data_IF_714100962086
#
_entry.id   IF_714100962086
#
_cell.length_a   1.000
_cell.length_b   1.000
_cell.length_c   1.000
_cell.angle_alpha   90.00
_cell.angle_beta   90.00
_cell.angle_gamma   90.00
#
_symmetry.space_group_name_H-M   'P 1'
#
loop_
_entity.id
_entity.type
_entity.pdbx_description
1 polymer ?
#
# COMPACT_ATOMS: atom_id res chain seq x y z
N UNK A 1 -8.70 1.73 -17.46
CA UNK A 1 -8.80 2.11 -16.72
C UNK A 1 -8.63 1.19 -15.46
N UNK A 2 -7.44 1.75 -13.97
CA UNK A 2 -6.40 1.36 -13.37
C UNK A 2 -7.91 -0.07 -13.00
N UNK A 3 -7.53 -1.07 -12.95
CA UNK A 3 -7.95 -2.01 -11.43
C UNK A 3 -7.10 -2.25 -10.23
N UNK A 4 -7.84 -2.06 -9.26
CA UNK A 4 -7.44 -1.85 -7.80
C UNK A 4 -7.77 -3.40 -7.27
N UNK A 5 -7.05 -3.96 -6.63
CA UNK A 5 -7.05 -5.03 -6.15
C UNK A 5 -6.31 -4.74 -4.42
N UNK A 6 -7.28 -5.51 -3.14
CA UNK A 6 -6.95 -5.18 -2.04
C UNK A 6 -6.66 -6.51 -1.17
N UNK A 7 -5.40 -6.59 -0.78
CA UNK A 7 -5.15 -8.57 -0.14
C UNK A 7 -6.36 -8.40 1.15
N UNK A 8 -6.41 -9.65 1.32
CA UNK A 8 -6.87 -9.93 2.66
C UNK A 8 -6.40 -9.29 3.76
N UNK A 9 -5.05 -9.77 3.68
CA UNK A 9 -4.37 -9.06 4.90
C UNK A 9 -4.27 -7.47 5.54
N UNK A 10 -3.86 -6.71 4.20
CA UNK A 10 -4.60 -5.64 4.00
C UNK A 10 -5.65 -5.10 4.67
N UNK A 11 -6.63 -5.53 4.46
CA UNK A 11 -8.08 -4.96 4.54
C UNK A 11 -8.24 -5.64 6.19
N UNK A 12 -7.62 -6.37 6.71
CA UNK A 12 -7.82 -7.18 8.10
C UNK A 12 -6.84 -5.88 9.12
N UNK A 13 -5.76 -5.76 8.21
CA UNK A 13 -4.75 -4.43 9.14
C UNK A 13 -5.45 -3.45 9.43
N UNK A 14 -6.10 -2.57 8.32
CA UNK A 14 -6.89 -1.56 8.16
C UNK A 14 -8.06 -1.48 9.26
N UNK A 15 -8.76 -2.41 9.21
CA UNK A 15 -9.79 -2.45 10.30
C UNK A 15 -9.16 -2.81 11.66
N UNK A 16 -7.92 -3.32 12.13
CA UNK A 16 -7.58 -3.16 13.26
C UNK A 16 -6.92 -2.15 14.05
N UNK A 17 -7.03 -0.83 12.77
CA UNK A 17 -6.09 0.59 13.28
C UNK A 17 -7.49 1.07 14.08
N UNK A 18 -7.29 1.48 15.09
CA UNK A 18 -7.96 1.75 16.29
C UNK A 18 -8.06 3.65 15.96
N UNK A 19 -7.42 4.23 16.21
CA UNK A 19 -7.00 5.56 15.98
C UNK A 19 -7.69 5.88 14.29
N UNK A 20 -8.46 7.00 14.50
CA UNK A 20 -9.17 7.46 13.57
C UNK A 20 -8.18 8.15 12.66
N UNK A 21 -7.22 9.28 13.03
CA UNK A 21 -6.75 10.04 12.30
C UNK A 21 -5.48 9.38 11.51
N UNK A 22 -5.09 7.65 11.99
CA UNK A 22 -4.01 6.93 11.18
C UNK A 22 -4.38 6.30 9.86
N UNK A 23 -6.06 5.82 10.36
CA UNK A 23 -6.98 5.52 9.35
C UNK A 23 -7.13 6.11 8.02
N UNK A 24 -7.53 7.10 8.43
CA UNK A 24 -7.64 8.29 7.46
C UNK A 24 -6.25 8.63 6.86
N UNK A 25 -5.25 8.41 7.43
CA UNK A 25 -4.21 8.97 6.45
C UNK A 25 -4.27 7.35 6.04
N UNK A 26 -3.88 6.60 5.87
CA UNK A 26 -4.29 5.46 5.15
C UNK A 26 -4.60 5.57 4.07
N UNK A 27 -6.11 5.50 4.20
CA UNK A 27 -7.54 5.75 3.45
C UNK A 27 -6.74 6.96 1.74
N UNK A 28 -6.17 7.96 2.60
CA UNK A 28 -5.71 9.27 1.67
C UNK A 28 -4.51 8.76 0.65
N UNK A 29 -4.13 8.05 1.36
CA UNK A 29 -2.17 7.52 0.73
C UNK A 29 -2.98 6.07 0.14
N UNK A 30 -3.34 5.81 -0.24
CA UNK A 30 -4.50 4.84 -0.82
C UNK A 30 -5.12 5.41 -1.90
N UNK A 31 -5.59 6.60 -1.88
CA UNK A 31 -6.05 7.20 -3.26
C UNK A 31 -5.18 8.07 -4.05
N UNK A 32 -4.09 8.42 -3.53
CA UNK A 32 -2.73 9.02 -3.87
C UNK A 32 -2.26 8.09 -4.67
N UNK A 33 -1.76 6.46 -4.25
CA UNK A 33 -1.38 5.60 -4.92
C UNK A 33 -1.76 5.25 -6.29
N UNK A 34 -3.31 5.05 -6.22
CA UNK A 34 -4.22 5.06 -7.49
C UNK A 34 -4.32 5.74 -7.90
N UNK A 35 -3.67 7.37 -8.17
CA UNK A 35 -3.68 9.07 -9.16
C UNK A 35 -2.73 8.37 -9.19
N UNK A 36 -1.13 8.06 -8.63
CA UNK A 36 -0.15 8.08 -8.95
C UNK A 36 0.68 6.88 -8.87
N UNK A 37 0.22 5.26 -9.22
CA UNK A 37 0.92 4.14 -8.82
C UNK A 37 2.12 4.31 -8.79
N UNK A 38 3.14 4.97 -9.15
CA UNK A 38 4.47 5.10 -9.23
C UNK A 38 5.11 5.65 -8.18
N UNK A 39 4.30 6.36 -7.70
CA UNK A 39 4.86 7.62 -6.24
C UNK A 39 5.68 6.64 -5.03
N UNK A 40 5.29 5.28 -5.15
CA UNK A 40 5.87 4.39 -4.08
C UNK A 40 7.47 4.35 -4.10
N UNK A 41 8.54 4.19 -3.40
CA UNK A 41 9.51 3.71 -3.60
C UNK A 41 10.00 2.25 -4.38
N UNK A 42 10.58 1.96 -5.15
CA UNK A 42 10.56 0.56 -5.86
C UNK A 42 11.34 -0.38 -4.53
N UNK A 43 10.54 -1.53 -4.13
CA UNK A 43 11.32 -2.32 -3.33
C UNK A 43 12.64 -3.51 -3.94
N UNK A 44 13.75 -3.59 -3.26
CA UNK A 44 15.30 -4.11 -3.80
C UNK A 44 14.74 -5.82 -3.53
N UNK A 45 16.14 -6.86 -3.74
CA UNK A 45 15.83 -7.84 -3.62
C UNK A 45 14.60 -8.72 -4.40
N UNK A 46 14.48 -9.71 -2.92
CA UNK A 46 13.49 -10.37 -3.10
C UNK A 46 11.77 -9.82 -3.36
N UNK A 47 11.69 -8.86 -3.19
CA UNK A 47 10.30 -7.48 -3.26
C UNK A 47 10.62 -7.11 -4.39
N UNK A 48 11.46 -7.31 -5.48
CA UNK A 48 11.35 -6.86 -6.84
C UNK A 48 10.47 -6.51 -7.61
N UNK A 49 10.26 -5.18 -7.88
CA UNK A 49 8.58 -5.24 -8.84
C UNK A 49 7.48 -4.64 -7.49
N UNK A 50 7.58 -4.90 -6.68
CA UNK A 50 6.88 -4.35 -5.49
C UNK A 50 7.29 -2.66 -4.80
N UNK A 51 6.19 -1.70 -4.69
CA UNK A 51 6.72 -0.34 -4.03
C UNK A 51 6.22 -0.31 -2.81
N UNK A 52 7.04 0.23 -1.95
CA UNK A 52 6.20 0.88 -1.17
C UNK A 52 5.98 2.41 -0.26
N UNK A 53 5.50 2.27 0.18
CA UNK A 53 4.74 4.14 0.84
C UNK A 53 4.93 4.31 2.25
N UNK A 54 5.45 4.64 2.67
CA UNK A 54 5.47 5.31 3.90
C UNK A 54 4.71 6.34 4.71
N UNK A 55 3.64 5.85 5.33
CA UNK A 55 2.55 6.50 6.03
C UNK A 55 2.57 6.59 7.82
N UNK A 56 3.24 7.58 7.87
CA UNK A 56 3.95 8.07 9.54
C UNK A 56 4.71 6.59 10.06
N UNK A 57 3.89 6.05 10.79
CA UNK A 57 4.75 4.66 11.23
C UNK A 57 4.20 3.47 10.47
N UNK A 58 3.35 3.38 9.79
CA UNK A 58 3.36 2.11 8.58
C UNK A 58 3.76 2.35 7.80
N UNK A 59 4.01 0.82 7.32
CA UNK A 59 4.51 1.02 5.64
C UNK A 59 3.92 0.46 4.77
N UNK A 60 2.94 0.93 3.37
CA UNK A 60 2.09 0.31 2.64
C UNK A 60 2.96 -0.18 1.66
N UNK A 61 2.48 -1.73 1.21
CA UNK A 61 3.48 -2.41 -0.01
C UNK A 61 2.47 -2.77 -0.81
N UNK A 62 2.62 -2.71 -2.19
CA UNK A 62 1.99 -2.68 -3.19
C UNK A 62 2.88 -2.90 -4.61
N UNK A 63 2.15 -3.47 -5.64
CA UNK A 63 2.71 -3.97 -7.00
C UNK A 63 1.64 -3.05 -7.57
N UNK A 64 2.08 -2.77 -8.61
CA UNK A 64 2.22 -1.68 -9.87
C UNK A 64 2.29 -2.58 -10.91
N UNK A 65 1.47 -2.77 -11.73
CA UNK A 65 1.61 -3.87 -13.02
C UNK A 65 1.40 -3.18 -14.43
N UNK A 66 2.26 -2.05 -14.68
CA UNK A 66 1.86 -1.13 -15.66
C UNK A 66 1.35 -1.74 -17.06
N UNK A 67 1.76 -3.20 -17.11
CA UNK A 67 1.52 -3.45 -18.98
C UNK A 67 -0.42 -3.86 -18.61
N UNK A 68 -0.21 -4.48 -17.89
CA UNK A 68 -2.37 -4.79 -17.40
C UNK A 68 -2.92 -3.56 -16.76
N UNK A 69 -2.20 -2.46 -16.62
CA UNK A 69 -2.82 -1.36 -15.80
C UNK A 69 -3.88 -1.75 -14.40
N UNK A 70 -2.81 -2.84 -13.41
CA UNK A 70 -3.53 -3.19 -12.26
C UNK A 70 -2.44 -2.91 -11.47
N UNK A 71 -3.21 -2.35 -10.51
CA UNK A 71 -2.67 -2.22 -8.52
C UNK A 71 -3.19 -3.12 -8.13
N UNK A 72 -2.04 -3.63 -6.80
CA UNK A 72 -2.25 -4.39 -6.23
C UNK A 72 -1.97 -4.25 -4.67
N UNK A 73 -2.82 -3.50 -3.88
CA UNK A 73 -2.10 -3.39 -2.45
C UNK A 73 -1.81 -4.17 -1.63
N UNK A 74 -0.91 -5.17 -1.48
CA UNK A 74 -0.53 -6.54 -0.74
C UNK A 74 -0.61 -6.37 0.89
N UNK A 75 0.14 -4.86 1.67
CA UNK A 75 0.39 -4.88 3.27
C UNK A 75 0.17 -4.04 3.73
N UNK A 76 0.31 -3.93 5.01
CA UNK A 76 0.34 -2.58 6.02
C UNK A 76 0.77 -3.42 7.10
N UNK A 77 1.90 -2.79 7.62
CA UNK A 77 2.90 -3.10 8.51
C UNK A 77 3.14 -1.86 9.30
N UNK A 78 3.38 -2.50 10.13
CA UNK A 78 3.57 -1.07 11.39
C UNK A 78 5.52 -1.27 11.08
N UNK A 79 6.35 -0.16 11.02
CA UNK A 79 7.39 0.01 11.09
C UNK A 79 8.40 -0.99 11.93
N UNK A 80 7.54 -1.05 13.15
CA UNK A 80 8.46 -2.31 13.99
C UNK A 80 8.41 -3.50 13.83
N UNK A 81 7.55 -3.75 13.02
CA UNK A 81 7.08 -5.19 12.69
C UNK A 81 7.87 -5.53 11.49
N UNK A 82 9.26 -5.35 10.64
CA UNK A 82 9.63 -5.67 9.88
C UNK A 82 10.96 -6.31 10.27
#
# INVERSE_FOLDING_TARGET
MLKVEYSDDLLKTISKIKDTSSKEKVKKQIKKIIDQPEIGKPMRYARKGTRELHIGSYRLAYAYIKDKNKLILLDLYHKDEQ
#
